data_IF_360421225562
#
_entry.id   IF_360421225562
#
_cell.length_a   1.000
_cell.length_b   1.000
_cell.length_c   1.000
_cell.angle_alpha   90.00
_cell.angle_beta   90.00
_cell.angle_gamma   90.00
#
_symmetry.space_group_name_H-M   'P 1'
#
loop_
_entity.id
_entity.type
_entity.pdbx_description
1 polymer ?
#
# COMPACT_ATOMS: atom_id res chain seq x y z
N UNK A 1 57.21 17.92 21.33
CA UNK A 1 56.34 17.26 20.51
C UNK A 1 56.32 15.46 19.93
N UNK A 2 56.98 14.84 20.72
CA UNK A 2 57.14 13.00 19.93
C UNK A 2 56.54 12.66 21.13
N UNK A 3 56.26 12.57 22.21
CA UNK A 3 55.87 11.47 22.87
C UNK A 3 54.10 11.93 22.96
N UNK A 4 53.00 12.80 21.97
CA UNK A 4 51.69 12.26 21.92
C UNK A 4 51.03 11.56 20.81
N UNK A 5 52.35 10.72 19.75
CA UNK A 5 51.67 10.05 19.14
C UNK A 5 51.59 8.73 18.93
N UNK A 6 52.49 8.41 20.25
CA UNK A 6 52.74 6.94 20.63
C UNK A 6 51.10 6.40 21.31
N UNK A 7 50.61 6.87 21.85
CA UNK A 7 49.20 7.08 22.76
C UNK A 7 48.20 6.90 22.17
N UNK A 8 47.85 7.51 20.82
CA UNK A 8 46.28 7.42 20.04
C UNK A 8 46.71 6.12 19.21
N UNK A 9 47.53 5.41 18.88
CA UNK A 9 47.70 4.09 17.86
C UNK A 9 47.54 3.06 18.59
N UNK A 10 47.78 2.67 19.83
CA UNK A 10 46.70 1.63 21.00
C UNK A 10 45.71 1.85 21.50
N UNK A 11 44.65 3.04 21.45
CA UNK A 11 43.34 2.73 21.88
C UNK A 11 42.67 2.81 20.42
N UNK A 12 43.22 3.07 19.10
CA UNK A 12 42.65 2.52 17.39
C UNK A 12 42.65 1.25 17.78
N UNK A 13 43.59 0.47 17.89
CA UNK A 13 43.83 -1.09 18.04
C UNK A 13 43.13 -2.00 19.02
N UNK A 14 42.65 -1.15 20.30
CA UNK A 14 41.84 -2.22 21.11
C UNK A 14 40.31 -2.01 20.78
N UNK A 15 39.45 -1.41 19.97
CA UNK A 15 38.30 -0.76 19.55
C UNK A 15 37.83 -1.99 18.81
N UNK A 16 38.76 -2.71 17.74
CA UNK A 16 38.45 -3.10 16.58
C UNK A 16 38.65 -4.97 17.32
N UNK A 17 38.72 -5.19 18.21
CA UNK A 17 38.64 -7.00 19.04
C UNK A 17 37.58 -7.33 19.73
N UNK A 18 36.83 -6.55 19.65
CA UNK A 18 35.05 -6.96 20.09
C UNK A 18 34.42 -7.16 19.43
N UNK A 19 33.93 -7.15 18.06
CA UNK A 19 33.24 -7.93 16.97
C UNK A 19 33.04 -9.58 17.39
N UNK A 20 31.82 -9.28 18.41
CA UNK A 20 31.37 -11.14 18.84
C UNK A 20 31.34 -11.74 17.46
N UNK A 21 32.70 -12.88 17.88
CA UNK A 21 32.63 -13.68 16.45
C UNK A 21 31.35 -14.49 15.94
N UNK A 22 30.58 -14.43 14.91
CA UNK A 22 29.05 -14.73 14.62
C UNK A 22 29.26 -16.23 14.86
N UNK A 23 28.43 -16.91 15.91
CA UNK A 23 28.69 -18.21 16.14
C UNK A 23 28.01 -19.19 14.93
N UNK A 24 28.64 -20.14 13.96
CA UNK A 24 27.78 -20.87 13.12
C UNK A 24 27.51 -22.54 13.40
N UNK A 25 27.09 -22.39 12.28
CA UNK A 25 26.22 -24.46 12.49
C UNK A 25 27.13 -25.43 12.48
N UNK A 26 28.32 -24.56 11.68
CA UNK A 26 29.59 -25.76 12.10
C UNK A 26 30.40 -25.50 13.05
N UNK A 27 30.28 -24.65 14.01
CA UNK A 27 30.66 -24.58 15.67
C UNK A 27 30.22 -25.08 16.49
N UNK A 28 28.56 -25.36 16.22
CA UNK A 28 27.51 -25.75 17.48
C UNK A 28 27.77 -27.70 17.25
N UNK A 29 28.12 -27.93 15.77
CA UNK A 29 27.99 -29.41 15.53
C UNK A 29 29.78 -29.63 15.87
N UNK A 30 30.80 -29.36 15.90
CA UNK A 30 32.09 -29.13 16.53
C UNK A 30 31.86 -29.49 17.77
N UNK A 31 31.28 -28.69 18.33
CA UNK A 31 31.27 -28.35 20.17
C UNK A 31 30.41 -29.54 20.97
N UNK A 32 29.73 -30.04 19.76
CA UNK A 32 28.57 -30.87 20.11
C UNK A 32 28.99 -32.39 19.90
N UNK A 33 29.72 -32.57 18.92
CA UNK A 33 30.42 -33.96 18.28
C UNK A 33 29.15 -34.44 17.66
N UNK A 34 28.32 -33.54 16.81
CA UNK A 34 27.73 -33.95 15.74
C UNK A 34 28.04 -33.94 14.70
N UNK A 35 27.13 -34.32 13.31
CA UNK A 35 26.85 -33.60 11.98
C UNK A 35 26.48 -32.24 11.86
N UNK A 36 26.93 -31.02 11.08
CA UNK A 36 26.00 -30.14 10.76
C UNK A 36 24.66 -30.28 10.45
N UNK A 37 24.77 -31.99 9.99
CA UNK A 37 23.12 -31.60 8.83
C UNK A 37 22.33 -32.27 10.19
N UNK A 38 22.82 -32.89 11.56
CA UNK A 38 21.96 -33.45 12.41
C UNK A 38 21.62 -31.81 13.10
N UNK A 39 22.69 -31.24 13.38
CA UNK A 39 22.02 -30.10 13.68
C UNK A 39 21.23 -28.82 13.20
N UNK A 40 21.45 -28.89 11.88
CA UNK A 40 20.37 -28.73 11.07
C UNK A 40 18.82 -29.35 11.11
N UNK A 41 18.97 -30.48 11.17
CA UNK A 41 17.20 -31.13 11.28
C UNK A 41 16.86 -30.86 12.25
N UNK A 42 17.57 -31.00 13.66
CA UNK A 42 17.00 -30.28 14.90
C UNK A 42 16.60 -29.06 14.88
N UNK A 43 17.19 -28.02 14.31
CA UNK A 43 16.96 -26.86 14.28
C UNK A 43 15.25 -26.52 13.17
N UNK A 44 15.43 -27.37 12.20
CA UNK A 44 14.33 -27.53 11.12
C UNK A 44 12.81 -28.37 11.89
N UNK A 45 12.92 -28.59 13.00
CA UNK A 45 11.89 -30.10 13.54
C UNK A 45 12.03 -30.92 13.07
N UNK A 46 12.70 -31.13 12.26
CA UNK A 46 12.99 -32.69 11.54
C UNK A 46 13.83 -33.64 12.29
N UNK A 47 13.85 -33.70 13.53
CA UNK A 47 14.22 -34.79 14.67
C UNK A 47 13.76 -36.16 14.70
N UNK A 48 12.70 -36.06 14.57
CA UNK A 48 11.32 -37.46 14.64
C UNK A 48 11.69 -37.88 13.37
N UNK A 49 11.35 -36.99 12.20
CA UNK A 49 11.27 -37.96 11.08
C UNK A 49 12.86 -38.48 10.77
N UNK A 50 13.55 -37.99 11.18
CA UNK A 50 15.16 -38.21 10.82
C UNK A 50 16.00 -39.28 12.06
N UNK A 51 14.45 -39.68 12.77
CA UNK A 51 14.74 -40.59 14.07
C UNK A 51 16.27 -39.98 14.59
N UNK A 52 16.20 -38.59 14.74
CA UNK A 52 17.47 -37.89 15.81
C UNK A 52 16.67 -38.45 17.24
N UNK A 53 17.46 -38.96 18.28
CA UNK A 53 17.05 -38.85 20.13
C UNK A 53 16.35 -37.75 20.49
N UNK A 54 15.51 -37.54 21.60
CA UNK A 54 15.08 -36.36 22.18
C UNK A 54 16.17 -36.17 23.04
N UNK A 55 17.31 -36.78 23.34
CA UNK A 55 18.31 -36.59 24.43
C UNK A 55 18.89 -35.76 24.10
N UNK A 56 19.23 -35.72 22.39
CA UNK A 56 20.18 -35.47 21.79
C UNK A 56 19.79 -33.53 20.85
N UNK A 57 18.40 -33.87 20.62
CA UNK A 57 18.22 -33.06 20.30
C UNK A 57 17.43 -32.00 21.92
N UNK A 58 17.23 -32.42 22.78
CA UNK A 58 17.17 -31.17 23.75
C UNK A 58 18.76 -30.68 23.90
N UNK A 59 20.07 -31.36 23.74
CA UNK A 59 20.82 -31.11 24.03
C UNK A 59 21.81 -30.12 22.87
N UNK A 60 21.10 -29.98 22.09
CA UNK A 60 21.26 -29.32 20.73
C UNK A 60 20.66 -27.84 21.08
N UNK A 61 19.53 -28.36 20.90
CA UNK A 61 18.66 -26.51 21.71
C UNK A 61 18.64 -26.32 22.75
N UNK A 62 19.33 -26.55 23.99
CA UNK A 62 20.05 -26.12 24.62
C UNK A 62 21.50 -25.12 24.51
N UNK A 63 22.24 -25.89 24.04
CA UNK A 63 23.41 -25.62 23.56
C UNK A 63 22.80 -24.02 22.45
N UNK A 64 22.08 -24.01 21.75
CA UNK A 64 21.91 -23.00 20.99
C UNK A 64 21.26 -21.64 21.55
N UNK A 65 20.35 -21.85 22.44
CA UNK A 65 19.86 -21.24 23.62
C UNK A 65 21.09 -20.70 24.22
N UNK A 66 22.14 -21.51 24.91
CA UNK A 66 23.48 -20.73 25.64
C UNK A 66 23.78 -20.18 24.64
N UNK A 67 24.41 -20.02 23.57
CA UNK A 67 25.28 -19.46 22.51
C UNK A 67 24.47 -18.29 21.61
N UNK A 68 23.44 -18.07 22.36
CA UNK A 68 22.30 -17.20 21.06
C UNK A 68 22.33 -17.25 19.92
N UNK A 69 22.59 -18.56 19.48
CA UNK A 69 22.81 -18.85 17.72
C UNK A 69 21.25 -18.42 17.43
N UNK A 70 21.15 -17.70 16.19
CA UNK A 70 20.16 -17.30 15.31
C UNK A 70 20.60 -17.95 13.84
N UNK A 71 19.42 -19.47 13.37
CA UNK A 71 19.79 -19.73 12.27
C UNK A 71 19.83 -18.42 10.76
N UNK A 72 20.92 -18.64 10.15
CA UNK A 72 21.68 -17.73 9.23
C UNK A 72 20.14 -17.37 7.76
N UNK A 73 18.79 -16.97 7.95
CA UNK A 73 18.22 -16.79 6.83
C UNK A 73 18.58 -16.60 5.62
N UNK A 74 19.54 -16.10 4.98
CA UNK A 74 20.27 -15.89 3.74
C UNK A 74 21.08 -17.47 3.74
N UNK A 75 21.25 -18.27 4.46
CA UNK A 75 21.65 -19.74 4.26
C UNK A 75 20.63 -20.59 3.89
N UNK A 76 19.48 -20.36 4.85
CA UNK A 76 18.10 -21.10 4.63
C UNK A 76 17.41 -20.72 3.39
N UNK A 77 17.51 -19.42 2.96
CA UNK A 77 16.72 -19.32 1.86
C UNK A 77 17.57 -19.39 0.33
N UNK A 78 19.20 -19.58 0.17
CA UNK A 78 19.80 -20.18 -0.69
C UNK A 78 19.41 -21.55 -0.62
N UNK A 79 19.40 -22.47 0.30
CA UNK A 79 19.22 -24.15 0.01
C UNK A 79 17.26 -23.75 0.01
N UNK A 80 16.83 -22.97 0.39
CA UNK A 80 14.88 -22.89 -0.10
C UNK A 80 14.90 -22.79 -1.13
N UNK A 81 14.87 -21.62 -1.80
CA UNK A 81 15.08 -21.28 -2.88
C UNK A 81 13.84 -19.72 -2.35
N UNK A 82 13.88 -19.60 -1.08
CA UNK A 82 13.23 -18.96 -0.25
C UNK A 82 12.94 -18.05 0.55
N UNK A 83 13.05 -16.76 0.20
CA UNK A 83 13.09 -15.48 1.53
C UNK A 83 12.13 -15.85 2.79
N UNK A 84 10.89 -15.79 1.85
CA UNK A 84 9.73 -15.51 3.36
C UNK A 84 9.44 -13.90 3.06
N UNK A 85 9.95 -13.18 1.78
CA UNK A 85 9.79 -12.03 2.16
C UNK A 85 8.66 -11.52 1.22
N UNK A 86 8.03 -10.80 1.17
CA UNK A 86 6.56 -10.48 0.18
C UNK A 86 7.28 -8.84 -0.53
N UNK A 87 7.43 -7.89 -1.31
CA UNK A 87 7.62 -6.77 -1.87
C UNK A 87 6.20 -6.10 -1.73
N UNK A 88 6.00 -4.97 -0.92
CA UNK A 88 4.73 -4.38 -1.30
C UNK A 88 5.29 -3.03 -2.04
N UNK A 89 4.74 -2.69 -2.99
CA UNK A 89 5.22 -1.75 -3.29
C UNK A 89 3.96 -0.33 -4.01
N UNK A 90 4.09 0.49 -3.24
CA UNK A 90 2.16 1.94 -2.92
C UNK A 90 2.48 3.05 -3.05
N UNK A 91 1.75 3.99 -3.14
CA UNK A 91 2.27 5.06 -3.86
C UNK A 91 2.69 5.89 -2.55
N UNK A 92 2.24 5.88 -1.63
CA UNK A 92 2.54 6.61 -0.55
C UNK A 92 1.85 5.80 1.18
N UNK A 93 2.58 5.34 2.28
CA UNK A 93 2.61 4.86 3.14
C UNK A 93 1.75 5.90 4.33
N UNK A 94 1.66 7.25 3.81
CA UNK A 94 1.18 8.22 4.20
C UNK A 94 -0.08 8.38 3.97
N UNK A 95 -0.29 7.44 3.35
CA UNK A 95 -2.04 8.50 3.00
C UNK A 95 -2.46 7.00 4.33
N UNK A 96 -4.07 7.03 4.71
CA UNK A 96 -4.62 5.72 5.53
C UNK A 96 -5.17 4.94 4.43
N UNK A 97 -5.36 4.66 3.40
CA UNK A 97 -5.71 3.99 2.69
C UNK A 97 -4.34 2.67 2.71
N UNK A 98 -3.36 3.23 2.04
CA UNK A 98 -2.34 2.69 1.32
C UNK A 98 -1.74 2.01 3.18
N UNK A 99 -2.07 2.71 4.32
CA UNK A 99 -1.65 2.38 5.57
C UNK A 99 -2.04 1.22 5.92
N UNK A 100 -3.58 1.39 6.35
CA UNK A 100 -4.73 0.43 6.72
C UNK A 100 -4.51 -1.27 5.94
N UNK A 101 -4.40 -1.33 4.61
CA UNK A 101 -4.15 -2.04 3.36
C UNK A 101 -3.14 -2.74 3.97
N UNK A 102 -1.51 -2.01 4.22
CA UNK A 102 -0.41 -2.69 4.28
C UNK A 102 -0.23 -3.27 5.73
N UNK A 103 -1.27 -2.82 6.36
CA UNK A 103 -1.06 -3.43 7.69
C UNK A 103 -2.39 -4.93 8.09
N UNK A 104 -2.94 -4.58 7.07
CA UNK A 104 -3.91 -6.05 7.03
C UNK A 104 -2.86 -7.07 6.33
N UNK A 105 -2.63 -6.81 5.35
CA UNK A 105 -1.48 -7.65 4.92
C UNK A 105 -1.04 -8.24 5.35
N UNK A 106 0.14 -7.16 6.23
CA UNK A 106 1.46 -7.46 6.86
C UNK A 106 0.74 -9.10 7.86
N UNK A 107 -0.49 -8.27 8.39
CA UNK A 107 -0.77 -9.32 9.88
C UNK A 107 -1.31 -10.85 9.40
N UNK A 108 -1.75 -11.12 8.30
CA UNK A 108 -2.19 -11.69 7.32
C UNK A 108 -0.78 -12.61 6.81
N UNK A 109 0.24 -12.06 6.16
CA UNK A 109 1.29 -12.29 6.00
C UNK A 109 2.09 -13.45 7.13
N UNK A 110 2.37 -13.02 7.93
CA UNK A 110 2.71 -12.75 9.90
C UNK A 110 2.38 -14.06 9.44
N UNK A 111 1.15 -14.34 9.71
CA UNK A 111 0.09 -15.52 10.38
C UNK A 111 0.29 -16.78 9.24
N UNK A 112 1.00 -16.48 7.97
CA UNK A 112 1.36 -17.46 6.93
C UNK A 112 3.24 -17.61 6.72
N UNK A 113 3.55 -16.68 7.69
CA UNK A 113 5.56 -17.48 7.71
C UNK A 113 6.32 -16.02 6.96
N UNK A 114 5.73 -15.46 6.36
CA UNK A 114 6.07 -14.19 5.18
C UNK A 114 6.35 -12.98 6.61
N UNK A 115 7.21 -12.04 5.48
CA UNK A 115 7.46 -10.36 6.32
C UNK A 115 7.19 -9.82 5.09
N UNK A 116 6.77 -8.49 5.37
CA UNK A 116 6.49 -7.96 4.25
C UNK A 116 8.17 -6.43 4.37
N UNK A 117 7.87 -6.22 2.68
CA UNK A 117 9.03 -5.13 2.49
C UNK A 117 8.21 -4.15 1.82
N UNK A 118 8.20 -2.87 2.67
CA UNK A 118 6.87 -2.10 1.77
C UNK A 118 7.88 -0.72 1.43
N UNK A 119 7.50 -0.13 0.35
CA UNK A 119 8.08 1.33 0.03
C UNK A 119 7.19 2.07 -0.47
N UNK A 120 7.43 3.31 -0.77
CA UNK A 120 6.72 4.28 -1.12
C UNK A 120 7.20 5.01 -2.27
N UNK A 121 6.17 5.30 -3.71
CA UNK A 121 6.98 5.80 -5.09
C UNK A 121 6.93 6.92 -5.40
N UNK A 122 5.71 7.63 -4.81
CA UNK A 122 5.19 9.02 -4.65
C UNK A 122 5.02 9.33 -5.89
N UNK A 123 4.09 8.06 -6.58
CA UNK A 123 3.60 7.74 -8.51
C UNK A 123 4.91 8.22 -9.00
N UNK A 124 6.22 8.08 -9.05
CA UNK A 124 7.08 8.27 -9.59
C UNK A 124 7.52 7.03 -10.59
N UNK A 125 7.68 7.30 -11.86
CA UNK A 125 7.84 5.95 -12.27
C UNK A 125 9.57 5.87 -12.65
N UNK A 126 10.19 6.26 -12.36
CA UNK A 126 11.56 6.02 -12.15
C UNK A 126 11.59 5.53 -11.13
N UNK A 127 11.37 5.81 -9.97
CA UNK A 127 11.40 5.66 -8.29
C UNK A 127 10.66 4.33 -7.98
N UNK A 128 9.78 3.70 -9.10
CA UNK A 128 8.78 2.53 -8.82
C UNK A 128 9.61 1.55 -9.49
N UNK A 129 10.29 1.84 -10.46
CA UNK A 129 11.09 1.03 -11.28
C UNK A 129 12.62 0.23 -10.58
N UNK A 130 13.31 1.48 -9.68
CA UNK A 130 14.30 1.70 -8.56
C UNK A 130 13.87 0.70 -7.81
N UNK A 131 12.97 0.77 -6.92
CA UNK A 131 12.33 -0.19 -5.65
C UNK A 131 11.70 -1.53 -6.38
N UNK A 132 11.54 -1.60 -8.03
CA UNK A 132 11.05 -3.35 -7.86
C UNK A 132 12.41 -3.48 -8.11
N UNK A 133 13.12 -3.44 -8.81
CA UNK A 133 15.04 -3.99 -9.39
C UNK A 133 15.29 -4.20 -8.08
N UNK A 134 15.01 -3.29 -6.82
CA UNK A 134 15.79 -3.41 -5.70
C UNK A 134 15.31 -4.72 -5.04
N UNK A 135 13.88 -4.54 -5.05
CA UNK A 135 13.20 -5.92 -4.45
C UNK A 135 13.60 -7.51 -5.41
N UNK A 136 13.72 -7.13 -6.43
CA UNK A 136 14.03 -8.65 -6.97
C UNK A 136 15.94 -8.79 -6.86
N UNK A 137 16.62 -8.29 -6.60
CA UNK A 137 17.95 -8.35 -6.11
C UNK A 137 17.81 -9.13 -4.54
N UNK A 138 16.90 -8.56 -3.81
CA UNK A 138 16.85 -8.94 -2.49
C UNK A 138 16.52 -10.16 -2.58
N UNK A 139 15.67 -10.60 -3.74
CA UNK A 139 14.53 -12.48 -4.03
C UNK A 139 13.81 -12.34 -3.12
N UNK A 140 13.02 -11.32 -2.75
CA UNK A 140 11.46 -11.33 -2.84
C UNK A 140 10.63 -12.46 -3.11
N UNK A 141 9.97 -13.02 -2.14
CA UNK A 141 9.27 -14.21 -3.28
C UNK A 141 7.90 -14.04 -3.95
N UNK A 142 7.41 -12.74 -3.52
CA UNK A 142 6.42 -12.28 -4.36
C UNK A 142 5.56 -10.52 -4.27
N UNK A 143 5.28 -10.06 -5.28
CA UNK A 143 5.09 -8.57 -5.04
C UNK A 143 3.17 -8.50 -5.30
N UNK A 144 3.35 -7.27 -4.22
CA UNK A 144 1.93 -6.32 -4.51
C UNK A 144 2.49 -5.19 -5.11
N UNK A 145 1.81 -4.68 -6.04
CA UNK A 145 2.37 -3.85 -6.69
C UNK A 145 1.39 -2.58 -6.63
N UNK A 146 1.31 -1.45 -6.73
CA UNK A 146 0.50 -0.42 -7.01
C UNK A 146 1.30 0.34 -8.38
N UNK A 147 1.01 0.24 -9.24
CA UNK A 147 1.80 0.50 -11.04
C UNK A 147 1.15 1.96 -10.68
N UNK A 148 2.67 2.45 -11.03
CA UNK A 148 2.33 4.22 -11.88
C UNK A 148 2.66 4.20 -13.23
N UNK A 149 2.31 5.45 -13.64
CA UNK A 149 2.46 5.34 -14.87
C UNK A 149 3.95 5.13 -15.57
N UNK A 150 3.88 4.44 -16.58
CA UNK A 150 4.93 3.91 -17.58
C UNK A 150 5.56 2.70 -16.88
N UNK A 151 5.54 1.87 -15.91
CA UNK A 151 5.92 0.74 -15.35
C UNK A 151 5.61 -0.47 -16.10
N UNK A 152 4.76 -0.45 -17.40
CA UNK A 152 4.17 -1.82 -18.07
C UNK A 152 5.44 -2.68 -18.24
N UNK A 153 6.63 -2.04 -18.77
CA UNK A 153 7.84 -3.28 -18.91
C UNK A 153 8.20 -3.93 -17.32
N UNK A 154 8.35 -3.49 -16.65
CA UNK A 154 8.78 -3.50 -15.43
C UNK A 154 8.03 -4.80 -14.97
N UNK A 155 6.77 -4.71 -15.48
CA UNK A 155 5.59 -5.33 -14.51
C UNK A 155 5.75 -6.86 -15.44
N UNK A 156 5.57 -6.80 -16.76
CA UNK A 156 5.96 -7.72 -17.76
C UNK A 156 7.10 -8.52 -17.48
N UNK A 157 8.09 -7.92 -17.11
CA UNK A 157 9.60 -8.53 -17.30
C UNK A 157 9.47 -9.50 -16.01
N UNK A 158 8.10 -9.22 -14.57
CA UNK A 158 8.18 -10.04 -13.56
C UNK A 158 7.52 -11.11 -14.09
N UNK A 159 6.48 -10.95 -14.86
CA UNK A 159 5.53 -11.86 -14.98
C UNK A 159 6.63 -12.83 -15.97
N UNK A 160 6.73 -12.09 -17.02
CA UNK A 160 7.62 -13.61 -17.91
C UNK A 160 8.66 -14.28 -17.36
N UNK A 161 8.94 -13.55 -16.25
CA UNK A 161 10.02 -14.33 -14.89
C UNK A 161 9.14 -14.99 -14.38
N UNK A 162 7.98 -15.38 -14.75
CA UNK A 162 7.15 -16.46 -13.49
C UNK A 162 6.76 -15.90 -11.75
N UNK A 163 7.76 -14.74 -11.46
CA UNK A 163 7.48 -14.28 -10.45
C UNK A 163 5.64 -13.89 -10.05
N UNK A 164 5.64 -14.65 -8.69
CA UNK A 164 4.26 -14.19 -7.93
C UNK A 164 3.97 -12.48 -7.95
N UNK A 165 2.61 -11.97 -8.38
CA UNK A 165 2.64 -10.96 -8.41
C UNK A 165 1.44 -10.65 -8.50
N UNK A 166 0.64 -9.61 -7.75
CA UNK A 166 -0.89 -8.96 -7.73
C UNK A 166 -0.60 -7.48 -7.93
N UNK A 167 -1.40 -6.71 -9.09
CA UNK A 167 -1.53 -4.93 -8.97
C UNK A 167 -2.85 -5.09 -7.94
N UNK A 168 -2.19 -3.81 -7.49
CA UNK A 168 -3.52 -3.30 -6.45
C UNK A 168 -3.95 -2.11 -6.79
N UNK A 169 -4.82 -1.38 -6.04
CA UNK A 169 -5.86 -0.31 -5.98
C UNK A 169 -5.92 0.15 -7.64
N UNK A 170 -4.75 0.11 -8.37
CA UNK A 170 -4.69 0.09 -10.31
C UNK A 170 -4.49 -1.06 -10.74
N UNK A 171 -5.03 -1.16 -12.22
CA UNK A 171 -4.38 -2.11 -12.97
C UNK A 171 -3.51 -1.56 -14.50
N UNK A 172 -3.14 -2.04 -15.10
CA UNK A 172 -2.53 -2.13 -16.69
C UNK A 172 -2.84 -2.62 -17.54
N UNK A 173 -3.45 -1.90 -18.62
CA UNK A 173 -4.68 -1.98 -19.68
C UNK A 173 -3.81 -2.77 -20.19
N UNK A 174 -4.70 -4.22 -20.82
CA UNK A 174 -4.22 -4.72 -21.96
C UNK A 174 -3.28 -5.68 -21.16
N UNK A 175 -2.71 -5.93 -19.67
CA UNK A 175 -1.69 -6.43 -19.22
C UNK A 175 -2.45 -7.95 -18.37
N UNK A 176 -2.09 -8.94 -19.10
CA UNK A 176 -3.17 -9.88 -18.51
C UNK A 176 -1.81 -10.14 -16.79
N UNK A 177 -2.80 -9.89 -16.28
CA UNK A 177 -1.98 -9.91 -14.60
C UNK A 177 -3.13 -9.73 -13.81
N UNK A 178 -2.94 -10.38 -12.17
CA UNK A 178 -3.50 -10.44 -11.63
C UNK A 178 -3.83 -8.71 -10.76
N UNK A 179 -5.45 -8.77 -10.48
CA UNK A 179 -5.29 -7.11 -9.76
C UNK A 179 -6.59 -7.60 -8.90
N UNK A 180 -6.26 -7.10 -8.14
CA UNK A 180 -7.48 -6.26 -6.75
C UNK A 180 -7.78 -4.95 -6.94
N UNK A 181 -8.95 -4.34 -7.44
CA UNK A 181 -9.52 -2.66 -7.18
C UNK A 181 -10.33 -3.16 -6.63
N UNK A 182 -11.07 -1.40 -6.63
CA UNK A 182 -12.05 -1.12 -6.04
C UNK A 182 -13.29 -0.77 -7.50
N UNK A 183 -14.75 -1.31 -7.39
CA UNK A 183 -15.70 -0.43 -8.50
C UNK A 183 -15.69 0.88 -8.19
N UNK A 184 -14.86 1.35 -9.08
CA UNK A 184 -14.05 3.40 -8.84
C UNK A 184 -15.60 3.72 -9.91
N UNK A 185 -15.96 3.13 -11.02
CA UNK A 185 -17.18 3.56 -11.66
C UNK A 185 -18.24 3.56 -11.17
N UNK A 186 -18.45 2.90 -10.26
CA UNK A 186 -19.77 2.35 -9.90
C UNK A 186 -20.27 3.28 -7.98
N UNK A 187 -18.74 3.42 -7.51
CA UNK A 187 -18.17 4.45 -6.57
C UNK A 187 -18.53 5.81 -6.86
N UNK A 188 -17.77 6.15 -8.03
CA UNK A 188 -18.19 7.26 -8.35
C UNK A 188 -19.07 7.98 -8.74
N UNK A 189 -20.34 6.73 -9.74
CA UNK A 189 -21.49 7.28 -9.89
C UNK A 189 -22.27 7.13 -8.87
N UNK A 190 -22.46 6.72 -8.21
CA UNK A 190 -22.90 6.55 -7.21
C UNK A 190 -23.19 8.02 -5.84
N UNK A 191 -21.76 8.37 -5.81
CA UNK A 191 -21.67 9.64 -5.41
C UNK A 191 -22.19 10.81 -5.91
N UNK A 192 -22.00 10.79 -7.00
CA UNK A 192 -22.63 11.94 -7.80
C UNK A 192 -24.15 11.91 -7.79
N UNK A 193 -24.52 10.73 -8.22
CA UNK A 193 -26.08 10.56 -8.28
C UNK A 193 -26.83 11.02 -7.24
N UNK A 194 -25.99 10.43 -5.72
CA UNK A 194 -27.05 10.94 -4.59
C UNK A 194 -26.63 12.43 -4.91
N UNK A 195 -25.85 13.33 -5.05
CA UNK A 195 -26.04 14.49 -5.12
C UNK A 195 -27.37 15.13 -5.96
N UNK A 196 -27.04 14.66 -6.99
CA UNK A 196 -27.88 14.81 -8.22
C UNK A 196 -29.53 14.50 -7.62
N UNK A 197 -29.90 13.60 -6.67
CA UNK A 197 -31.53 13.10 -6.39
C UNK A 197 -31.40 14.10 -5.25
N UNK A 198 -30.25 15.15 -4.46
CA UNK A 198 -30.67 15.76 -3.47
C UNK A 198 -30.87 17.09 -4.46
N UNK A 199 -31.68 17.22 -5.60
CA UNK A 199 -31.85 18.51 -6.48
C UNK A 199 -30.53 19.37 -6.38
N UNK A 200 -29.05 18.73 -6.16
CA UNK A 200 -28.17 19.78 -6.61
C UNK A 200 -28.13 19.64 -8.14
N UNK A 201 -27.36 20.84 -8.96
CA UNK A 201 -27.53 20.92 -10.29
C UNK A 201 -26.43 21.20 -10.77
N UNK A 202 -25.48 22.12 -10.31
CA UNK A 202 -23.94 22.31 -10.16
C UNK A 202 -23.45 21.45 -9.32
N UNK A 203 -23.32 20.17 -9.84
CA UNK A 203 -22.35 18.85 -9.10
C UNK A 203 -20.64 19.48 -9.57
N UNK A 204 -19.79 19.57 -8.99
CA UNK A 204 -18.39 19.72 -9.43
C UNK A 204 -17.90 18.57 -9.04
N UNK A 205 -16.96 17.93 -10.03
CA UNK A 205 -15.89 16.88 -9.80
C UNK A 205 -14.67 17.61 -9.89
N UNK A 206 -13.88 17.62 -8.50
CA UNK A 206 -12.57 18.03 -8.18
C UNK A 206 -11.39 16.63 -8.27
N UNK A 207 -10.52 16.79 -9.54
CA UNK A 207 -9.89 15.73 -9.54
C UNK A 207 -8.47 15.68 -9.72
N UNK A 208 -7.39 14.69 -10.07
CA UNK A 208 -6.08 15.24 -10.81
C UNK A 208 -5.88 14.88 -11.84
N UNK A 209 -4.89 15.89 -13.19
CA UNK A 209 -4.42 15.83 -14.04
C UNK A 209 -3.89 13.93 -13.74
N UNK A 210 -4.42 13.06 -14.25
CA UNK A 210 -3.84 11.82 -14.36
C UNK A 210 -4.60 10.44 -15.21
N UNK A 211 -3.66 9.68 -15.71
CA UNK A 211 -4.28 8.77 -16.78
C UNK A 211 -4.48 7.64 -16.51
N UNK A 212 -4.07 7.76 -14.75
CA UNK A 212 -4.05 5.74 -13.44
C UNK A 212 -5.77 5.67 -14.05
N UNK A 213 -5.85 4.80 -13.99
CA UNK A 213 -6.90 3.44 -13.96
C UNK A 213 -8.29 4.17 -13.37
N UNK A 214 -7.64 4.08 -11.83
CA UNK A 214 -8.77 4.50 -11.19
C UNK A 214 -9.28 6.17 -11.03
N UNK A 215 -8.59 6.88 -11.50
CA UNK A 215 -8.54 8.28 -11.78
C UNK A 215 -9.70 8.95 -13.12
N UNK A 216 -9.07 7.91 -13.81
CA UNK A 216 -10.29 8.21 -15.13
C UNK A 216 -11.87 7.13 -14.62
N UNK A 217 -11.67 6.03 -14.13
CA UNK A 217 -12.94 5.23 -13.73
C UNK A 217 -13.80 6.00 -12.58
N UNK A 218 -13.13 7.03 -11.82
CA UNK A 218 -13.93 8.22 -11.29
C UNK A 218 -14.42 9.08 -12.30
N UNK A 219 -13.68 9.65 -12.90
CA UNK A 219 -14.14 10.97 -13.93
C UNK A 219 -15.60 10.20 -14.84
N UNK A 220 -15.36 8.58 -15.33
CA UNK A 220 -16.39 7.60 -16.21
C UNK A 220 -17.67 7.73 -15.06
N UNK A 221 -17.27 7.26 -13.73
CA UNK A 221 -18.45 7.44 -12.87
C UNK A 221 -19.37 8.81 -12.63
N UNK A 222 -18.52 9.89 -12.57
CA UNK A 222 -18.98 11.10 -12.23
C UNK A 222 -19.86 11.03 -13.86
N UNK A 223 -19.06 11.39 -14.97
CA UNK A 223 -20.05 11.99 -16.37
C UNK A 223 -20.92 11.13 -16.87
N UNK A 224 -21.07 9.80 -16.54
CA UNK A 224 -22.37 8.76 -16.41
C UNK A 224 -23.82 9.13 -15.77
N UNK A 225 -23.36 9.61 -14.23
CA UNK A 225 -24.23 10.43 -13.16
C UNK A 225 -24.78 11.99 -14.09
N UNK A 226 -23.86 12.57 -14.79
CA UNK A 226 -24.34 13.85 -15.40
C UNK A 226 -24.93 14.05 -15.99
N UNK A 227 -24.56 12.67 -17.30
CA UNK A 227 -25.28 12.10 -18.12
C UNK A 227 -26.80 11.78 -17.92
N UNK A 228 -27.04 10.71 -16.74
CA UNK A 228 -28.11 10.22 -16.87
C UNK A 228 -29.59 11.41 -15.85
N UNK A 229 -28.59 12.27 -15.35
CA UNK A 229 -29.50 13.26 -14.47
C UNK A 229 -29.55 14.63 -15.45
N UNK A 230 -29.23 14.57 -16.86
CA UNK A 230 -29.21 15.52 -17.81
C UNK A 230 -28.52 16.87 -16.89
N UNK A 231 -27.65 16.51 -16.22
CA UNK A 231 -26.73 17.84 -15.46
C UNK A 231 -25.67 18.10 -16.60
N UNK A 232 -24.93 19.46 -16.19
CA UNK A 232 -23.61 20.11 -16.80
C UNK A 232 -22.79 19.20 -16.15
N UNK A 233 -21.42 18.75 -17.26
CA UNK A 233 -20.32 18.66 -16.02
C UNK A 233 -19.55 19.98 -15.81
N UNK A 234 -19.03 20.03 -14.45
CA UNK A 234 -18.07 21.12 -13.63
C UNK A 234 -16.78 20.27 -13.61
N UNK A 235 -15.79 20.40 -14.15
CA UNK A 235 -14.27 19.50 -14.07
C UNK A 235 -13.36 20.50 -13.46
N UNK A 236 -12.84 20.43 -11.87
CA UNK A 236 -11.60 21.26 -11.98
C UNK A 236 -10.38 19.92 -11.71
N UNK A 237 -9.03 19.93 -12.57
CA UNK A 237 -7.78 18.59 -12.69
C UNK A 237 -7.12 20.07 -11.58
N UNK A 238 -6.67 19.46 -10.51
CA UNK A 238 -5.11 19.84 -10.09
C UNK A 238 -3.89 18.77 -10.25
N UNK A 239 -3.26 19.46 -10.32
CA UNK A 239 -1.56 18.67 -10.69
C UNK A 239 -0.89 18.22 -9.07
N UNK A 240 -0.51 16.67 -9.19
CA UNK A 240 0.02 16.29 -8.10
C UNK A 240 1.67 16.80 -8.19
N UNK A 241 2.10 17.57 -6.66
CA UNK A 241 3.19 18.81 -6.29
C UNK A 241 2.92 20.08 -6.72
N UNK A 242 1.87 20.51 -7.43
CA UNK A 242 1.81 21.69 -7.39
C UNK A 242 1.92 22.43 -5.39
N UNK A 243 2.21 23.49 -5.75
CA UNK A 243 2.50 24.47 -4.41
C UNK A 243 0.95 24.42 -3.73
N UNK A 244 0.91 24.06 -2.80
CA UNK A 244 -0.52 23.72 -1.66
C UNK A 244 -0.97 25.83 -1.96
N UNK A 245 -0.47 26.48 -1.39
CA UNK A 245 -1.49 27.44 -1.87
C UNK A 245 -1.56 28.10 -2.86
N UNK A 246 -0.93 27.42 -4.15
CA UNK A 246 -1.47 28.12 -5.30
C UNK A 246 -2.44 27.29 -5.76
N UNK A 247 -3.10 25.87 -5.26
CA UNK A 247 -3.75 24.60 -5.67
C UNK A 247 -4.74 25.80 -4.83
N UNK A 248 -4.53 26.01 -3.74
CA UNK A 248 -5.96 26.77 -2.86
C UNK A 248 -6.43 27.80 -3.66
N UNK A 249 -5.27 28.51 -4.30
CA UNK A 249 -6.08 30.05 -4.74
C UNK A 249 -6.92 29.68 -6.19
N UNK A 250 -5.95 28.72 -7.07
CA UNK A 250 -6.83 28.41 -7.97
C UNK A 250 -8.02 27.65 -8.03
N UNK A 251 -8.62 26.74 -6.87
CA UNK A 251 -9.56 26.40 -6.40
C UNK A 251 -10.51 27.34 -5.97
N UNK A 252 -10.09 28.17 -5.46
CA UNK A 252 -11.01 29.58 -4.88
C UNK A 252 -11.40 30.53 -6.29
N UNK A 253 -10.66 30.30 -7.21
CA UNK A 253 -11.26 31.00 -8.41
C UNK A 253 -11.66 30.28 -9.24
N UNK A 254 -11.67 28.76 -9.44
CA UNK A 254 -12.99 27.74 -9.64
C UNK A 254 -14.51 27.58 -8.74
N UNK A 255 -14.44 28.00 -7.60
CA UNK A 255 -15.66 27.83 -7.34
C UNK A 255 -16.21 29.60 -6.78
N UNK A 256 -15.73 30.51 -7.22
CA UNK A 256 -15.94 31.57 -7.74
C UNK A 256 -16.49 32.25 -8.87
N UNK A 257 -15.75 31.16 -9.80
CA UNK A 257 -16.46 31.49 -11.56
C UNK A 257 -17.50 30.22 -11.41
N UNK A 258 -17.48 29.17 -11.35
CA UNK A 258 -18.41 28.10 -11.09
C UNK A 258 -19.65 27.60 -10.83
N UNK A 259 -19.44 28.55 -9.35
CA UNK A 259 -20.31 28.66 -8.53
C UNK A 259 -20.92 26.89 -8.34
N UNK A 260 -20.35 26.31 -7.45
CA UNK A 260 -20.42 24.75 -7.82
C UNK A 260 -22.42 24.90 -6.38
N UNK A 261 -23.25 23.94 -6.19
CA UNK A 261 -24.09 23.85 -5.20
C UNK A 261 -23.62 22.21 -5.05
N UNK A 262 -22.83 21.74 -4.90
CA UNK A 262 -22.32 20.66 -4.63
C UNK A 262 -20.68 20.19 -5.30
N UNK A 263 -20.26 19.66 -4.14
CA UNK A 263 -18.40 18.87 -5.15
C UNK A 263 -18.27 17.48 -4.61
N UNK A 264 -17.91 16.90 -6.17
CA UNK A 264 -17.35 15.40 -5.54
C UNK A 264 -15.74 15.38 -5.32
N UNK A 265 -15.77 15.27 -4.41
CA UNK A 265 -13.73 15.31 -4.76
C UNK A 265 -13.27 13.55 -4.87
N UNK A 266 -12.30 13.63 -6.08
CA UNK A 266 -11.95 12.26 -6.30
C UNK A 266 -11.40 11.62 -5.81
N UNK A 267 -10.64 12.60 -4.67
CA UNK A 267 -9.76 11.46 -3.11
C UNK A 267 -9.91 12.14 -1.99
N UNK A 268 -9.45 11.30 -1.05
CA UNK A 268 -9.95 12.23 0.54
C UNK A 268 -8.76 13.19 0.86
N UNK A 269 -7.62 13.64 -0.34
CA UNK A 269 -7.00 14.93 0.37
C UNK A 269 -6.94 15.94 -0.83
N UNK A 270 -7.82 15.72 -1.79
CA UNK A 270 -8.01 16.38 -2.52
C UNK A 270 -9.36 17.01 -1.55
N UNK A 271 -10.32 16.51 -0.71
CA UNK A 271 -11.26 17.11 -0.34
C UNK A 271 -10.58 17.36 0.66
N UNK A 272 -10.06 17.08 1.94
CA UNK A 272 -8.94 17.73 3.34
C UNK A 272 -8.29 19.16 2.78
N UNK A 273 -7.97 19.29 1.17
CA UNK A 273 -7.57 20.69 0.62
C UNK A 273 -8.34 21.76 0.40
N UNK A 274 -9.38 21.05 -0.82
CA UNK A 274 -10.59 21.91 -0.98
C UNK A 274 -11.44 22.51 0.69
N UNK A 275 -11.63 21.46 1.77
CA UNK A 275 -12.73 21.99 3.15
C UNK A 275 -11.99 23.13 3.33
N UNK A 276 -9.89 22.64 3.63
CA UNK A 276 -9.41 23.83 4.02
C UNK A 276 -9.47 25.14 3.44
N UNK A 277 -9.63 24.78 1.95
CA UNK A 277 -10.14 26.43 1.14
C UNK A 277 -10.92 27.16 1.57
N UNK A 278 -12.41 26.29 1.29
CA UNK A 278 -13.52 26.80 1.68
C UNK A 278 -13.69 27.69 3.28
N UNK A 279 -12.84 26.85 4.29
CA UNK A 279 -12.70 27.27 5.58
C UNK A 279 -11.77 28.84 5.68
N UNK A 280 -10.95 28.99 5.27
CA UNK A 280 -9.73 29.89 4.52
C UNK A 280 -10.29 31.17 4.54
N UNK A 281 -10.86 30.93 3.28
CA UNK A 281 -12.51 32.14 2.97
C UNK A 281 -13.65 32.58 3.63
N UNK A 282 -14.16 31.63 4.91
CA UNK A 282 -15.04 31.51 5.51
C UNK A 282 -16.25 31.63 4.18
N UNK A 283 -15.97 31.00 3.36
CA UNK A 283 -17.15 30.60 2.17
C UNK A 283 -18.37 29.49 2.77
N UNK A 284 -19.33 30.09 2.24
CA UNK A 284 -20.52 28.86 2.53
C UNK A 284 -20.12 27.44 2.03
N UNK A 285 -20.44 26.71 3.25
CA UNK A 285 -19.99 25.11 1.96
C UNK A 285 -20.96 24.51 1.59
N UNK A 286 -20.52 24.44 -0.14
CA UNK A 286 -21.57 23.48 -0.69
C UNK A 286 -21.97 21.86 -0.01
N UNK A 287 -22.86 21.31 -0.72
CA UNK A 287 -22.73 19.99 -0.41
C UNK A 287 -21.31 19.36 -0.79
N UNK A 288 -21.04 18.26 0.11
CA UNK A 288 -19.32 17.42 -0.14
C UNK A 288 -19.64 15.86 -0.13
N UNK A 289 -19.55 15.85 -1.21
CA UNK A 289 -18.95 14.10 -1.04
C UNK A 289 -17.47 13.69 -1.37
N UNK A 290 -16.83 12.74 -0.43
CA UNK A 290 -15.70 12.49 -0.77
C UNK A 290 -15.74 10.75 -1.45
N UNK A 291 -14.53 10.35 -2.29
CA UNK A 291 -13.98 9.34 -2.93
C UNK A 291 -12.61 9.39 -1.53
N UNK A 292 -12.80 7.98 -0.98
CA UNK A 292 -12.34 7.71 0.55
C UNK A 292 -12.32 7.87 1.49
N UNK A 293 -12.99 7.69 2.14
CA UNK A 293 -13.26 7.77 3.68
C UNK A 293 -12.52 7.84 4.71
N UNK A 294 -12.48 8.96 5.70
CA UNK A 294 -11.21 9.38 6.35
C UNK A 294 -11.70 9.58 7.54
N UNK A 295 -11.21 9.11 9.04
CA UNK A 295 -11.34 9.77 9.92
C UNK A 295 -11.50 11.09 10.12
N UNK A 296 -10.73 11.54 9.79
CA UNK A 296 -11.45 13.16 9.76
C UNK A 296 -12.65 13.74 9.70
N UNK A 297 -13.35 13.41 8.28
CA UNK A 297 -14.52 13.39 7.71
C UNK A 297 -15.65 13.32 8.96
N UNK A 298 -15.27 12.17 9.87
CA UNK A 298 -16.09 12.40 10.88
C UNK A 298 -16.25 13.54 12.41
N UNK A 299 -15.28 13.89 12.13
CA UNK A 299 -14.39 15.19 12.83
C UNK A 299 -15.19 16.72 12.47
N UNK A 300 -15.24 16.85 11.00
CA UNK A 300 -15.80 17.82 10.39
C UNK A 300 -17.22 18.15 11.00
N UNK A 301 -17.62 19.45 10.74
CA UNK A 301 -18.84 19.89 10.79
C UNK A 301 -19.32 20.72 9.75
N UNK A 302 -20.50 20.33 8.77
CA UNK A 302 -20.94 19.19 8.83
C UNK A 302 -20.17 17.70 8.98
N UNK A 303 -20.51 16.64 8.71
CA UNK A 303 -20.13 15.42 9.11
C UNK A 303 -19.75 15.26 7.33
N UNK A 304 -18.66 14.33 6.91
CA UNK A 304 -18.21 14.73 5.14
C UNK A 304 -18.89 13.31 4.78
N UNK A 305 -19.73 12.82 3.77
CA UNK A 305 -20.21 11.67 3.35
C UNK A 305 -18.97 11.65 2.59
N UNK A 306 -19.35 10.34 2.40
CA UNK A 306 -17.72 9.62 1.88
C UNK A 306 -17.58 7.89 0.92
N UNK A 307 -17.30 8.30 -0.10
CA UNK A 307 -17.18 6.50 -0.90
C UNK A 307 -16.30 5.76 0.20
N UNK A 308 -16.05 4.51 0.78
CA UNK A 308 -15.92 3.76 1.45
C UNK A 308 -15.37 2.27 0.62
N UNK A 309 -13.90 2.61 0.44
CA UNK A 309 -13.49 1.08 -0.38
C UNK A 309 -13.27 -0.14 0.74
N UNK A 310 -13.92 -1.29 0.12
CA UNK A 310 -13.65 -2.66 0.96
C UNK A 310 -12.70 -2.74 1.58
N UNK A 311 -11.66 -2.26 2.38
CA UNK A 311 -10.45 -2.21 2.69
C UNK A 311 -9.77 -3.29 3.36
N UNK A 312 -10.34 -4.28 3.77
CA UNK A 312 -10.46 -5.44 4.43
C UNK A 312 -10.63 -6.74 3.28
N UNK A 313 -11.70 -6.84 2.88
CA UNK A 313 -11.98 -7.35 1.41
C UNK A 313 -10.85 -7.51 0.51
N UNK A 314 -10.07 -6.02 0.15
CA UNK A 314 -9.04 -6.35 -0.48
C UNK A 314 -7.71 -6.80 -0.47
N UNK A 315 -7.39 -6.64 1.29
CA UNK A 315 -6.47 -6.67 1.99
C UNK A 315 -6.78 -8.58 1.64
N UNK A 316 -7.65 -8.46 1.75
CA UNK A 316 -7.48 -10.16 1.88
C UNK A 316 -7.64 -10.76 0.49
N UNK A 317 -8.12 -10.34 -0.37
CA UNK A 317 -7.75 -10.97 -1.79
C UNK A 317 -7.08 -10.71 -2.33
N UNK A 318 -5.87 -9.66 -1.65
CA UNK A 318 -4.30 -9.32 -2.34
C UNK A 318 -3.39 -10.34 -1.48
N UNK A 319 -3.84 -11.02 -0.44
CA UNK A 319 -2.75 -11.63 0.20
C UNK A 319 -3.27 -13.22 -0.21
N UNK A 320 -4.34 -13.73 -0.32
CA UNK A 320 -5.10 -14.69 -0.99
C UNK A 320 -4.36 -14.98 -2.45
N UNK A 321 -4.45 -13.92 -2.84
CA UNK A 321 -4.35 -14.34 -4.49
C UNK A 321 -2.93 -14.65 -4.65
N UNK A 322 -1.80 -13.74 -3.42
CA UNK A 322 -0.66 -13.78 -3.83
C UNK A 322 -0.38 -15.10 -3.53
N UNK A 323 -0.34 -15.47 -2.29
CA UNK A 323 -0.34 -16.68 -1.60
C UNK A 323 -0.61 -17.99 -2.19
N UNK A 324 -1.81 -18.30 -3.27
CA UNK A 324 -1.90 -19.12 -4.20
C UNK A 324 -1.07 -19.57 -4.87
N UNK A 325 -0.53 -18.17 -5.55
CA UNK A 325 0.92 -18.24 -6.31
C UNK A 325 1.60 -18.98 -6.06
N UNK A 326 2.22 -18.31 -4.65
CA UNK A 326 3.45 -19.16 -4.14
C UNK A 326 3.60 -20.08 -3.77
N UNK A 327 2.20 -21.06 -3.41
CA UNK A 327 2.27 -22.16 -3.32
C UNK A 327 1.79 -22.87 -4.48
N UNK A 328 2.03 -22.35 -5.75
CA UNK A 328 1.37 -22.73 -7.04
C UNK A 328 0.22 -23.20 -7.27
N UNK A 329 -0.49 -23.01 -6.26
CA UNK A 329 -1.97 -22.98 -6.95
C UNK A 329 -2.98 -22.15 -7.66
N UNK A 330 -2.04 -21.03 -8.08
CA UNK A 330 -3.01 -20.28 -8.99
C UNK A 330 -2.30 -20.07 -10.60
N UNK A 331 -3.35 -21.09 -11.16
CA UNK A 331 -2.87 -21.10 -12.73
C UNK A 331 -3.68 -20.12 -13.71
N UNK A 332 -4.87 -19.60 -12.92
CA UNK A 332 -5.14 -18.78 -14.28
C UNK A 332 -5.66 -17.17 -13.45
N UNK A 333 -5.17 -16.21 -14.31
CA UNK A 333 -5.21 -14.97 -14.07
C UNK A 333 -6.87 -14.57 -13.32
N UNK A 334 -6.82 -13.76 -11.54
CA UNK A 334 -7.70 -13.29 -11.12
C UNK A 334 -7.54 -11.57 -11.21
N UNK A 335 -9.04 -11.08 -11.97
CA UNK A 335 -8.62 -10.00 -11.75
C UNK A 335 -10.49 -9.37 -10.98
N UNK A 336 -10.18 -9.00 -10.11
CA UNK A 336 -11.22 -8.98 -8.84
C UNK A 336 -11.46 -7.43 -8.74
N UNK A 337 -12.99 -6.81 -8.86
CA UNK A 337 -13.44 -5.65 -9.02
C UNK A 337 -14.25 -5.77 -7.87
N UNK A 338 -14.26 -5.27 -6.50
CA UNK A 338 -14.88 -5.25 -5.30
C UNK A 338 -15.78 -3.87 -4.92
N UNK A 339 -16.74 -4.29 -4.81
CA UNK A 339 -18.07 -3.15 -4.32
C UNK A 339 -17.93 -1.86 -3.36
N UNK A 340 -17.15 -0.63 -3.94
CA UNK A 340 -17.44 0.47 -2.70
C UNK A 340 -18.71 0.98 -1.96
N UNK A 341 -18.98 1.38 -0.82
CA UNK A 341 -19.91 2.06 -0.51
C UNK A 341 -19.70 3.43 -0.18
N UNK A 342 -21.32 4.01 -0.77
CA UNK A 342 -21.56 5.47 -0.03
C UNK A 342 -22.03 5.50 1.28
N UNK A 343 -21.41 5.93 1.94
CA UNK A 343 -21.47 6.53 3.57
C UNK A 343 -22.27 7.73 3.77
N UNK A 344 -23.51 8.00 3.67
CA UNK A 344 -23.93 9.35 3.33
C UNK A 344 -23.65 9.47 4.96
N UNK A 345 -23.49 10.89 4.87
CA UNK A 345 -23.37 12.30 6.34
C UNK A 345 -24.05 13.49 6.17
N UNK A 346 -23.71 14.43 6.93
CA UNK A 346 -24.39 15.51 7.27
C UNK A 346 -24.02 16.35 6.04
N UNK A 347 -22.82 16.56 5.31
CA UNK A 347 -22.38 17.75 4.29
C UNK A 347 -23.07 17.10 3.06
N UNK A 348 -24.13 16.16 2.72
CA UNK A 348 -24.94 16.19 1.69
C UNK A 348 -26.68 15.20 1.75
N UNK A 349 -26.85 15.06 3.47
CA UNK A 349 -27.95 14.83 3.86
C UNK A 349 -29.07 15.93 3.56
N UNK A 350 -29.04 16.67 3.57
CA UNK A 350 -30.15 17.76 3.05
C UNK A 350 -30.00 18.82 2.27
N UNK A 351 -31.10 19.37 1.12
CA UNK A 351 -30.70 20.91 0.73
C UNK A 351 -30.72 21.87 1.71
N UNK A 352 -29.79 22.03 1.83
CA UNK A 352 -29.19 23.60 2.98
C UNK A 352 -30.17 24.73 2.16
N UNK A 353 -31.87 24.38 2.70
CA UNK A 353 -32.73 25.73 2.14
C UNK A 353 -32.08 27.08 2.23
N UNK A 354 -31.61 27.75 1.29
CA UNK A 354 -31.04 28.98 1.40
C UNK A 354 -32.42 30.06 1.71
N UNK A 355 -33.20 29.56 3.05
CA UNK A 355 -33.96 30.66 3.92
C UNK A 355 -33.60 30.70 5.09
N UNK A 356 -32.77 31.54 5.15
CA UNK A 356 -32.48 33.08 6.24
C UNK A 356 -32.65 34.42 5.82
N UNK A 357 -33.29 34.63 6.53
CA UNK A 357 -33.49 36.07 6.49
C UNK A 357 -32.38 37.28 6.46
#
# INVERSE_FOLDING_TARGET
LLKSQKTGDRLLHAETKNMKKKILISDIARDLGVSVTTVSFILNGKAKEKRISDGLTKRVLDYVKKVGYKPNELAKSLRTGKTKIIGLVIEDISNPFFANIARLIEAKAYAKGYRILYCSTDNQPGKTVELIELFRDRHVDGYIITPSEGVRDTVESLLASHLPLVLFDRYIPGLNANYVISDNVKGAYDATAHLAQRGHKRIALVTLYSSQTQMRDRMNGYMRAIDTYQLQPYVKKVNMGDDEQAVIQDFQAFLEDQQPDAIFFATNYLAIGGLKALKQRNLPMPAVVSYDDHTLFKLFTPTITAVSQPIEAIADELINTLLNQLEGKGKETKQVVLPSKLIIRESSSEQISATGN
#
